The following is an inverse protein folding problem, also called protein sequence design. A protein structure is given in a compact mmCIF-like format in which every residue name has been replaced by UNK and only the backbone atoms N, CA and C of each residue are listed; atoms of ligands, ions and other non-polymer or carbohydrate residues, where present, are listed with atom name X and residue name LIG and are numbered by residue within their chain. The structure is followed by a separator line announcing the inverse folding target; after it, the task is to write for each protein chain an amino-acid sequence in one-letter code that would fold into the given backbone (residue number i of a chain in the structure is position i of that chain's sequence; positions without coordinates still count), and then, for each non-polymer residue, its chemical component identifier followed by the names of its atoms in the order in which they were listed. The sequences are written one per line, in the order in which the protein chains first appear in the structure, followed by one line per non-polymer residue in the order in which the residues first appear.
data_IF_542865322295
#
_entry.id   IF_542865322295
#
_cell.length_a   1.000
_cell.length_b   1.000
_cell.length_c   1.000
_cell.angle_alpha   90.00
_cell.angle_beta   90.00
_cell.angle_gamma   90.00
#
_symmetry.space_group_name_H-M   'P 1'
#
loop_
_entity.id
_entity.type
_entity.pdbx_description
1 polymer ?
#
# COMPACT_ATOMS: atom_id res chain seq x y z
N UNK A 1 -63.25 -19.38 -7.26
CA UNK A 1 -62.55 -18.98 -6.22
C UNK A 1 -61.03 -19.22 -6.16
N UNK A 2 -60.44 -20.03 -6.84
CA UNK A 2 -59.16 -20.41 -6.42
C UNK A 2 -58.03 -19.92 -7.08
N UNK A 3 -58.33 -19.06 -8.31
CA UNK A 3 -57.82 -18.16 -9.33
C UNK A 3 -56.95 -17.06 -8.78
N UNK A 4 -57.70 -16.44 -7.67
CA UNK A 4 -56.97 -15.31 -7.23
C UNK A 4 -55.63 -15.64 -5.99
N UNK A 5 -55.87 -16.16 -5.38
CA UNK A 5 -54.69 -17.15 -4.09
C UNK A 5 -53.54 -17.40 -5.32
N UNK A 6 -53.70 -18.39 -5.80
CA UNK A 6 -52.40 -18.50 -7.04
C UNK A 6 -51.66 -17.57 -7.32
N UNK A 7 -52.67 -15.90 -7.74
CA UNK A 7 -51.49 -15.43 -8.20
C UNK A 7 -51.08 -14.13 -6.95
N UNK A 8 -51.70 -14.36 -5.73
CA UNK A 8 -51.11 -13.90 -4.59
C UNK A 8 -49.63 -14.64 -4.13
N UNK A 9 -49.79 -15.75 -4.16
CA UNK A 9 -48.76 -17.17 -3.99
C UNK A 9 -47.94 -16.61 -5.12
N UNK A 10 -47.81 -16.53 -6.25
CA UNK A 10 -46.84 -16.41 -7.55
C UNK A 10 -46.24 -15.07 -7.22
N UNK A 11 -46.79 -13.92 -6.92
CA UNK A 11 -46.26 -12.74 -6.65
C UNK A 11 -45.44 -12.70 -5.10
N UNK A 12 -46.21 -13.14 -4.34
CA UNK A 12 -45.63 -13.21 -2.68
C UNK A 12 -43.95 -14.35 -3.00
N UNK A 13 -44.00 -15.25 -3.61
CA UNK A 13 -42.76 -16.42 -4.24
C UNK A 13 -41.76 -15.31 -4.96
N UNK A 14 -42.50 -14.33 -6.07
CA UNK A 14 -41.41 -13.61 -7.07
C UNK A 14 -40.74 -12.46 -6.25
N UNK A 15 -41.52 -12.19 -5.29
CA UNK A 15 -40.80 -11.03 -4.37
C UNK A 15 -39.86 -11.75 -3.18
N UNK A 16 -40.15 -12.72 -2.35
CA UNK A 16 -39.09 -13.38 -1.66
C UNK A 16 -37.88 -13.76 -2.49
N UNK A 17 -38.00 -14.16 -3.46
CA UNK A 17 -36.58 -14.39 -4.70
C UNK A 17 -36.67 -13.32 -4.70
N UNK A 18 -36.60 -11.83 -5.15
CA UNK A 18 -36.19 -10.87 -5.60
C UNK A 18 -35.53 -10.66 -4.29
N UNK A 19 -36.28 -10.70 -3.22
CA UNK A 19 -35.02 -10.14 -1.80
C UNK A 19 -34.14 -11.46 -1.59
N UNK A 20 -34.04 -12.45 -1.90
CA UNK A 20 -32.99 -13.74 -2.28
C UNK A 20 -31.80 -13.23 -2.71
N UNK A 21 -32.41 -12.86 -3.99
CA UNK A 21 -31.62 -12.23 -5.35
C UNK A 21 -30.54 -11.07 -4.84
N UNK A 22 -31.51 -9.93 -3.96
CA UNK A 22 -30.71 -8.82 -3.57
C UNK A 22 -29.86 -8.85 -2.51
N UNK A 23 -29.84 -9.62 -1.33
CA UNK A 23 -29.07 -10.58 -0.76
C UNK A 23 -27.87 -11.42 -0.81
N UNK A 24 -28.02 -11.85 -1.74
CA UNK A 24 -26.86 -12.60 -2.28
C UNK A 24 -26.00 -12.07 -2.93
N UNK A 25 -26.63 -11.10 -4.01
CA UNK A 25 -25.92 -9.58 -5.06
C UNK A 25 -25.11 -8.95 -3.80
N UNK A 26 -25.81 -8.23 -2.76
CA UNK A 26 -24.91 -7.18 -2.39
C UNK A 26 -24.14 -7.75 -0.85
N UNK A 27 -24.17 -9.49 -0.55
CA UNK A 27 -23.12 -10.05 -0.42
C UNK A 27 -21.90 -10.44 -1.01
N UNK A 28 -22.34 -11.01 -2.07
CA UNK A 28 -21.20 -11.19 -2.84
C UNK A 28 -20.41 -9.44 -3.43
N UNK A 29 -21.05 -8.74 -3.92
CA UNK A 29 -20.42 -7.32 -3.82
C UNK A 29 -19.44 -7.07 -2.47
N UNK A 30 -20.47 -6.93 -1.49
CA UNK A 30 -19.22 -6.12 -0.34
C UNK A 30 -17.97 -7.12 0.01
N UNK A 31 -18.03 -9.16 -0.12
CA UNK A 31 -16.95 -9.56 0.10
C UNK A 31 -15.87 -9.59 -1.11
N UNK A 32 -15.99 -9.18 -2.66
CA UNK A 32 -15.28 -8.77 -3.24
C UNK A 32 -14.34 -7.62 -3.01
N UNK A 33 -15.52 -6.38 -2.31
CA UNK A 33 -14.82 -5.45 -2.06
C UNK A 33 -13.70 -5.07 -0.99
N UNK A 34 -14.07 -6.17 0.01
CA UNK A 34 -13.25 -5.98 1.52
C UNK A 34 -12.01 -7.40 0.83
N UNK A 35 -12.22 -7.96 0.14
CA UNK A 35 -10.70 -8.83 -0.54
C UNK A 35 -9.56 -7.88 -1.65
N UNK A 36 -10.52 -6.90 -2.28
CA UNK A 36 -9.94 -5.66 -3.21
C UNK A 36 -9.04 -4.91 -1.95
N UNK A 37 -9.89 -4.53 -1.04
CA UNK A 37 -9.41 -3.83 0.39
C UNK A 37 -8.08 -4.68 0.71
N UNK A 38 -8.33 -5.42 1.13
CA UNK A 38 -7.02 -6.82 1.50
C UNK A 38 -5.93 -6.65 0.78
N UNK A 39 -6.38 -6.75 -0.46
CA UNK A 39 -4.94 -7.47 -1.65
C UNK A 39 -4.57 -5.57 -1.32
N UNK A 40 -4.72 -4.59 -2.05
CA UNK A 40 -4.04 -3.38 -1.84
C UNK A 40 -3.55 -3.30 -0.27
N UNK A 41 -3.76 -3.49 0.93
CA UNK A 41 -3.24 -3.42 1.77
C UNK A 41 -2.06 -4.52 2.04
N UNK A 42 -1.63 -5.79 1.40
CA UNK A 42 -0.96 -6.68 1.21
C UNK A 42 0.19 -5.81 0.39
N UNK A 43 -0.32 -5.25 -1.08
CA UNK A 43 0.98 -5.06 -2.07
C UNK A 43 1.63 -3.48 -1.39
N UNK A 44 0.51 -2.63 -0.54
CA UNK A 44 0.76 -1.96 0.23
C UNK A 44 2.18 -2.30 1.12
N UNK A 45 1.97 -3.17 1.94
CA UNK A 45 2.75 -3.86 2.88
C UNK A 45 4.52 -4.40 1.92
N UNK A 46 4.08 -4.83 1.04
CA UNK A 46 5.13 -5.44 0.70
C UNK A 46 5.83 -3.98 -0.21
N UNK A 47 5.35 -3.53 -1.08
CA UNK A 47 6.14 -2.38 -1.37
C UNK A 47 6.73 -1.35 -0.17
N UNK A 48 6.85 -1.11 0.96
CA UNK A 48 7.12 -0.47 1.47
C UNK A 48 8.70 -1.14 2.42
N UNK A 49 8.00 -2.72 2.59
CA UNK A 49 9.38 -3.36 3.01
C UNK A 49 10.16 -3.30 1.73
N UNK A 50 10.07 -3.80 0.56
CA UNK A 50 10.89 -3.35 -0.33
C UNK A 50 11.88 -2.11 0.06
N UNK A 51 11.39 -0.51 -0.01
CA UNK A 51 11.48 0.73 0.01
C UNK A 51 12.51 0.96 1.24
N UNK A 52 12.13 -0.06 2.52
CA UNK A 52 13.00 0.06 3.70
C UNK A 52 14.20 -0.58 3.61
N UNK A 53 14.46 -2.28 2.77
CA UNK A 53 15.19 -2.85 2.14
C UNK A 53 16.13 -2.28 1.67
N UNK A 54 15.82 -1.53 0.56
CA UNK A 54 16.42 -1.01 -0.07
C UNK A 54 17.03 0.47 0.42
N UNK A 55 16.55 1.07 1.11
CA UNK A 55 17.05 2.28 2.14
C UNK A 55 18.02 1.56 2.60
N UNK A 56 17.81 0.87 3.51
CA UNK A 56 18.60 0.30 4.68
C UNK A 56 19.90 -0.31 3.82
N UNK A 57 19.89 -1.46 2.87
CA UNK A 57 21.26 -1.85 2.26
C UNK A 57 22.09 -0.55 1.72
N UNK A 58 21.37 0.27 1.20
CA UNK A 58 22.02 1.45 0.42
C UNK A 58 22.68 1.99 1.74
N UNK A 59 22.15 2.33 2.59
CA UNK A 59 22.86 3.28 3.76
C UNK A 59 24.04 2.32 4.67
N UNK A 60 24.17 1.09 4.71
CA UNK A 60 24.92 0.33 5.32
C UNK A 60 25.95 -0.11 4.24
N UNK A 61 25.86 0.18 3.21
CA UNK A 61 26.95 0.08 2.32
C UNK A 61 27.81 1.75 1.78
N UNK A 62 26.85 3.05 2.22
CA UNK A 62 27.34 4.39 1.89
C UNK A 62 28.22 4.65 2.59
N UNK A 63 29.27 4.88 1.37
CA UNK A 63 30.69 5.92 1.64
C UNK A 63 30.23 7.29 1.98
N UNK A 64 29.04 7.51 1.41
CA UNK A 64 28.78 8.63 2.01
C UNK A 64 27.07 9.15 1.43
N UNK A 65 27.17 9.68 2.59
CA UNK A 65 25.11 10.40 2.83
C UNK A 65 24.97 11.78 2.76
N UNK A 66 24.44 12.20 2.06
CA UNK A 66 23.87 13.61 1.77
C UNK A 66 22.01 13.69 2.44
N UNK A 67 21.50 14.75 3.53
CA UNK A 67 20.27 14.08 3.35
C UNK A 67 19.73 15.95 3.39
N UNK A 68 18.97 16.10 2.32
CA UNK A 68 18.66 17.32 2.00
C UNK A 68 16.62 16.76 1.71
N UNK A 69 16.63 17.35 2.54
CA UNK A 69 14.54 17.43 2.96
C UNK A 69 14.14 16.27 2.55
N UNK A 70 13.33 16.56 1.51
CA UNK A 70 12.81 15.21 1.17
C UNK A 70 13.21 14.25 -0.07
N UNK A 71 14.74 14.52 -0.23
CA UNK A 71 15.40 14.03 -0.54
C UNK A 71 16.55 13.49 -0.87
N UNK A 72 17.59 12.02 -0.46
CA UNK A 72 18.42 11.65 -0.40
C UNK A 72 19.55 11.41 -0.94
N UNK A 73 20.61 11.62 -0.76
CA UNK A 73 21.90 11.35 -1.91
C UNK A 73 22.83 10.43 -1.36
N UNK A 74 22.85 9.19 -1.61
CA UNK A 74 23.84 8.14 -1.30
C UNK A 74 25.17 8.06 -2.52
N UNK A 75 26.38 8.05 -2.19
CA UNK A 75 26.79 7.91 -2.85
C UNK A 75 27.07 8.92 -4.26
N UNK A 76 26.80 9.89 -4.25
CA UNK A 76 26.09 10.88 -5.83
C UNK A 76 24.74 10.05 -6.33
N UNK A 77 24.01 9.76 -5.68
CA UNK A 77 23.17 8.57 -6.88
C UNK A 77 21.81 9.46 -5.53
N UNK A 78 20.76 10.13 -6.42
CA UNK A 78 19.40 10.82 -5.99
C UNK A 78 18.36 9.59 -5.74
N UNK A 79 17.98 9.79 -4.84
CA UNK A 79 16.65 8.88 -4.46
C UNK A 79 15.44 10.15 -3.75
N UNK A 80 14.52 10.08 -4.26
CA UNK A 80 13.38 11.11 -4.19
C UNK A 80 11.91 9.98 -4.47
N UNK A 81 11.07 10.91 -3.86
CA UNK A 81 9.46 10.10 -4.21
C UNK A 81 9.45 11.23 -5.74
N UNK A 82 8.31 10.49 -6.84
CA UNK A 82 7.64 11.21 -7.47
C UNK A 82 6.11 10.39 -7.98
N UNK A 83 5.09 10.76 -7.58
CA UNK A 83 3.81 10.11 -8.09
C UNK A 83 3.71 9.19 -7.23
N UNK A 84 4.00 9.31 -5.59
CA UNK A 84 4.12 7.85 -4.60
C UNK A 84 5.20 6.64 -5.12
N UNK A 85 5.82 7.00 -6.25
CA UNK A 85 7.03 6.17 -6.50
C UNK A 85 8.22 6.53 -6.15
N UNK A 86 8.80 5.98 -5.10
CA UNK A 86 10.48 5.71 -4.61
C UNK A 86 11.55 5.44 -5.91
N UNK A 87 12.25 6.62 -6.36
CA UNK A 87 13.15 6.51 -7.43
C UNK A 87 14.44 6.41 -6.85
N UNK A 88 15.33 5.95 -7.64
CA UNK A 88 16.55 5.40 -7.12
C UNK A 88 17.53 5.98 -8.75
N UNK A 89 18.53 6.72 -8.43
CA UNK A 89 19.69 7.17 -9.32
C UNK A 89 19.30 8.10 -10.58
N UNK A 90 19.61 8.67 -11.27
CA UNK A 90 19.88 9.55 -12.55
C UNK A 90 18.88 9.05 -13.85
N UNK A 91 19.08 7.53 -14.16
CA UNK A 91 18.15 6.56 -14.38
C UNK A 91 16.78 5.99 -14.41
N UNK A 92 16.54 6.84 -13.50
CA UNK A 92 14.94 6.82 -12.69
C UNK A 92 14.35 5.28 -12.38
N UNK A 93 15.60 4.74 -12.53
CA UNK A 93 14.87 2.81 -11.46
C UNK A 93 14.09 3.33 -10.32
N UNK A 94 13.01 2.23 -10.64
CA UNK A 94 11.30 2.63 -9.54
C UNK A 94 11.96 1.21 -8.38
N UNK A 95 12.06 1.78 -7.69
CA UNK A 95 12.05 0.97 -6.41
C UNK A 95 10.95 0.23 -6.22
N UNK A 96 9.86 1.13 -5.53
CA UNK A 96 8.60 1.07 -4.94
C UNK A 96 7.72 1.57 -5.01
N UNK A 97 6.36 1.53 -5.27
CA UNK A 97 5.07 2.39 -5.72
C UNK A 97 4.14 2.26 -4.38
N UNK A 98 3.66 3.39 -3.93
CA UNK A 98 2.38 3.39 -3.25
C UNK A 98 3.15 3.81 -1.98
N UNK A 99 4.09 4.60 -2.08
CA UNK A 99 5.09 5.47 -0.87
C UNK A 99 4.07 6.36 -1.00
N UNK A 100 3.64 7.22 0.18
CA UNK A 100 3.40 8.63 0.41
C UNK A 100 4.42 9.55 0.45
N UNK A 101 5.21 8.82 1.66
CA UNK A 101 6.46 9.86 2.03
C UNK A 101 7.62 9.00 2.13
N UNK A 102 8.43 9.27 2.38
CA UNK A 102 10.30 8.89 3.11
C UNK A 102 10.59 9.52 4.02
N UNK A 103 11.37 9.45 4.89
CA UNK A 103 12.71 10.73 5.49
C UNK A 103 13.48 9.78 5.78
N UNK A 104 15.07 10.15 6.20
CA UNK A 104 16.10 9.68 6.09
C UNK A 104 16.71 10.57 7.29
N UNK A 105 16.85 10.15 8.69
CA UNK A 105 17.02 11.19 9.78
C UNK A 105 18.75 10.56 10.32
N UNK A 106 19.67 11.19 10.66
CA UNK A 106 21.08 10.64 10.86
C UNK A 106 20.39 11.05 12.58
N UNK A 107 21.08 10.02 13.25
CA UNK A 107 21.18 9.68 14.51
C UNK A 107 22.39 10.28 15.37
N UNK A 108 23.12 9.96 14.61
CA UNK A 108 24.58 10.20 15.12
C UNK A 108 25.39 8.55 15.32
N UNK A 109 26.64 8.78 15.42
CA UNK A 109 27.64 7.39 15.53
C UNK A 109 27.63 6.84 14.11
N UNK A 110 26.86 7.22 13.01
CA UNK A 110 26.62 6.33 11.72
C UNK A 110 24.95 5.70 12.17
N UNK A 111 24.76 5.91 12.91
CA UNK A 111 23.31 5.63 12.64
C UNK A 111 22.00 6.37 11.69
N UNK A 112 21.33 6.21 11.39
CA UNK A 112 20.04 6.35 10.45
C UNK A 112 18.98 5.82 10.76
N UNK A 113 18.10 6.75 11.15
CA UNK A 113 16.75 5.92 11.06
C UNK A 113 16.31 6.79 9.81
N UNK A 114 15.26 5.12 8.74
CA UNK A 114 14.79 5.05 7.73
C UNK A 114 12.97 4.80 8.04
N UNK A 115 12.50 6.22 7.73
CA UNK A 115 11.03 5.85 8.05
C UNK A 115 10.37 5.94 6.28
N UNK A 116 9.31 4.88 6.08
CA UNK A 116 8.61 4.94 4.96
C UNK A 116 6.91 4.79 5.21
N UNK A 117 6.60 5.79 4.91
CA UNK A 117 4.97 5.98 4.90
C UNK A 117 4.16 5.27 3.68
N UNK A 118 2.95 4.31 4.13
CA UNK A 118 2.48 4.45 3.05
C UNK A 118 0.85 4.75 2.82
N UNK A 119 -0.30 4.38 2.25
CA UNK A 119 -1.67 4.80 2.26
C UNK A 119 -2.62 3.94 3.45
N UNK A 120 -1.94 3.25 4.38
CA UNK A 120 -2.27 2.41 5.34
C UNK A 120 -1.03 2.04 6.49
N UNK A 121 -0.03 2.65 6.16
CA UNK A 121 1.20 2.31 7.40
C UNK A 121 2.04 3.19 6.90
N UNK A 122 2.64 3.15 8.43
CA UNK A 122 4.09 3.81 8.61
C UNK A 122 5.11 2.84 9.26
N UNK A 123 6.18 2.48 8.70
CA UNK A 123 6.97 1.88 9.15
C UNK A 123 8.44 2.33 9.29
N UNK A 124 9.48 2.31 10.60
CA UNK A 124 10.58 2.70 10.49
C UNK A 124 11.59 2.23 11.02
N UNK A 125 12.75 1.97 10.62
CA UNK A 125 13.86 1.08 10.50
C UNK A 125 15.21 1.60 10.82
N UNK A 126 15.99 1.43 12.38
CA UNK A 126 17.08 2.26 12.73
C UNK A 126 18.66 1.12 12.12
N UNK A 127 19.19 1.49 11.39
CA UNK A 127 20.15 1.16 10.71
C UNK A 127 21.38 1.97 10.33
N UNK A 128 22.66 1.18 11.09
CA UNK A 128 24.14 1.63 11.06
C UNK A 128 24.77 1.08 9.56
N UNK A 129 25.79 2.10 9.72
CA UNK A 129 26.30 2.52 8.45
C UNK A 129 28.02 2.00 8.97
N UNK A 130 28.45 0.75 7.95
CA UNK A 130 29.62 0.41 8.33
C UNK A 130 31.01 1.21 8.43
#
# INVERSE_FOLDING_TARGET
MKKGYILIETLSALILFAFLLYFTLNFYLNQINILNLNNKKLDSNINKRIAIEFLAEKIKNASSIVLNGDVVYIDNKKIYLKNDVLIYDYGSVQIADGIKKFSVIYLGKGLYEVKVESLYSSNSVIVKNR
#
